data_IF_089355676324
#
_entry.id   IF_089355676324
#
_cell.length_a   1.000
_cell.length_b   1.000
_cell.length_c   1.000
_cell.angle_alpha   90.00
_cell.angle_beta   90.00
_cell.angle_gamma   90.00
#
_symmetry.space_group_name_H-M   'P 1'
#
loop_
_entity.id
_entity.type
_entity.pdbx_description
1 polymer ?
#
# COMPACT_ATOMS: atom_id res chain seq x y z
N UNK A 1 -48.83 19.47 -27.97
CA UNK A 1 -49.77 18.66 -28.18
C UNK A 1 -49.57 18.00 -29.32
N UNK A 2 -49.95 16.70 -30.00
CA UNK A 2 -49.84 16.03 -31.05
C UNK A 2 -48.48 14.96 -30.92
N UNK A 3 -48.96 13.59 -30.99
CA UNK A 3 -49.73 12.53 -31.44
C UNK A 3 -49.04 11.69 -31.10
N UNK A 4 -49.69 10.20 -30.60
CA UNK A 4 -49.45 8.86 -30.42
C UNK A 4 -49.50 8.05 -31.71
N UNK A 5 -48.62 7.31 -32.13
CA UNK A 5 -48.41 5.83 -32.63
C UNK A 5 -47.46 4.61 -32.16
N UNK A 6 -48.00 3.88 -31.34
CA UNK A 6 -48.76 2.31 -31.41
C UNK A 6 -47.68 1.43 -31.99
N UNK A 7 -47.14 0.11 -31.23
CA UNK A 7 -47.53 -0.87 -31.66
C UNK A 7 -46.61 -2.01 -32.23
N UNK A 8 -45.58 -2.68 -32.36
CA UNK A 8 -45.78 -3.94 -30.93
C UNK A 8 -44.92 -5.02 -31.03
N UNK A 9 -44.76 -6.19 -30.61
CA UNK A 9 -43.35 -6.42 -29.97
C UNK A 9 -43.13 -7.68 -30.85
N UNK A 10 -41.51 -8.57 -31.01
CA UNK A 10 -41.39 -9.51 -31.24
C UNK A 10 -40.50 -10.57 -29.78
N UNK A 11 -40.76 -11.74 -29.07
CA UNK A 11 -40.45 -12.74 -28.93
C UNK A 11 -39.24 -13.22 -29.17
N UNK A 12 -38.21 -13.16 -28.51
CA UNK A 12 -36.94 -14.41 -28.54
C UNK A 12 -36.37 -15.11 -27.13
N UNK A 13 -37.07 -15.32 -26.37
CA UNK A 13 -36.46 -15.99 -25.37
C UNK A 13 -35.61 -17.58 -25.94
N UNK A 14 -34.17 -17.46 -25.97
CA UNK A 14 -33.53 -18.61 -25.61
C UNK A 14 -33.07 -18.99 -24.54
N UNK A 15 -33.56 -20.00 -23.47
CA UNK A 15 -33.02 -20.04 -22.45
C UNK A 15 -32.02 -21.63 -22.83
N UNK A 16 -30.57 -21.48 -22.98
CA UNK A 16 -29.89 -22.49 -22.46
C UNK A 16 -29.81 -23.40 -21.54
N UNK A 17 -29.77 -24.84 -20.93
CA UNK A 17 -29.95 -25.24 -20.26
C UNK A 17 -28.48 -25.95 -20.36
N UNK A 18 -28.18 -27.11 -19.15
CA UNK A 18 -27.10 -27.87 -19.11
C UNK A 18 -25.86 -27.79 -18.42
N UNK A 19 -24.74 -28.31 -17.64
CA UNK A 19 -25.73 -29.11 -16.50
C UNK A 19 -24.75 -29.29 -15.01
N UNK A 20 -25.31 -29.83 -14.14
CA UNK A 20 -24.95 -29.54 -12.31
C UNK A 20 -24.08 -31.23 -12.44
N UNK A 21 -22.53 -30.74 -12.51
CA UNK A 21 -21.38 -31.80 -12.42
C UNK A 21 -21.49 -32.43 -10.92
N UNK A 22 -22.44 -33.91 -11.19
CA UNK A 22 -22.66 -34.70 -9.72
C UNK A 22 -21.22 -35.47 -9.83
N UNK A 23 -20.66 -35.22 -8.58
CA UNK A 23 -19.20 -36.39 -8.44
C UNK A 23 -19.64 -37.21 -7.01
N UNK A 24 -20.46 -38.11 -7.46
CA UNK A 24 -20.13 -39.53 -6.55
C UNK A 24 -19.64 -40.34 -6.50
N UNK A 25 -18.69 -40.65 -5.58
CA UNK A 25 -18.35 -42.12 -5.49
C UNK A 25 -17.16 -42.09 -3.76
N UNK A 26 -17.23 -42.64 -3.30
CA UNK A 26 -17.43 -44.00 -2.90
C UNK A 26 -16.84 -44.60 -1.84
N UNK A 27 -17.38 -45.05 -0.86
CA UNK A 27 -16.97 -45.72 0.82
C UNK A 27 -16.49 -46.86 0.18
N UNK A 28 -15.07 -47.27 1.54
CA UNK A 28 -14.31 -48.36 1.92
C UNK A 28 -15.15 -49.51 2.41
N UNK A 29 -14.58 -50.48 2.41
CA UNK A 29 -12.84 -51.07 2.43
C UNK A 29 -12.54 -52.68 2.53
N UNK A 30 -11.65 -53.18 2.75
CA UNK A 30 -10.82 -53.49 3.79
C UNK A 30 -9.14 -54.03 3.70
N UNK A 31 -8.24 -54.49 4.31
CA UNK A 31 -7.21 -55.49 4.26
C UNK A 31 -6.36 -56.01 3.51
N UNK A 32 -5.26 -56.00 4.06
CA UNK A 32 -4.03 -56.98 4.36
C UNK A 32 -3.13 -56.88 5.28
N UNK A 33 -2.87 -57.45 6.12
CA UNK A 33 -1.71 -57.59 7.19
C UNK A 33 -0.22 -58.04 6.76
N UNK A 34 0.72 -57.42 6.70
CA UNK A 34 1.91 -57.22 6.65
C UNK A 34 2.93 -56.47 7.94
N UNK A 35 3.48 -58.08 8.42
CA UNK A 35 5.14 -57.80 8.74
C UNK A 35 5.54 -57.14 8.77
N UNK A 36 6.65 -55.75 9.48
CA UNK A 36 7.65 -55.72 9.20
C UNK A 36 8.66 -55.90 9.84
N UNK A 37 9.78 -56.66 10.36
CA UNK A 37 10.60 -56.42 10.83
C UNK A 37 11.43 -55.68 12.00
N UNK A 38 11.54 -55.61 12.87
CA UNK A 38 11.82 -54.32 13.94
C UNK A 38 13.71 -54.70 13.36
N UNK A 39 14.29 -53.76 13.11
CA UNK A 39 15.65 -53.23 12.76
C UNK A 39 15.74 -52.03 14.01
N UNK A 40 16.02 -52.54 14.87
CA UNK A 40 16.56 -51.96 16.41
C UNK A 40 18.09 -50.92 15.26
N UNK A 41 18.17 -50.10 15.04
CA UNK A 41 19.30 -48.87 14.92
C UNK A 41 19.16 -47.86 15.57
N UNK A 42 20.64 -47.44 16.37
CA UNK A 42 20.85 -46.56 17.42
C UNK A 42 20.79 -44.72 17.24
N UNK A 43 20.00 -44.66 18.26
CA UNK A 43 19.97 -42.90 18.43
C UNK A 43 21.27 -42.20 18.49
N UNK A 44 21.20 -41.12 17.69
CA UNK A 44 22.03 -39.78 17.45
C UNK A 44 21.13 -39.29 18.53
N UNK A 45 21.83 -38.10 19.39
CA UNK A 45 21.10 -37.76 20.47
C UNK A 45 20.52 -36.49 20.02
N UNK A 46 19.28 -36.41 20.07
CA UNK A 46 18.39 -35.59 19.98
C UNK A 46 19.37 -33.83 20.52
N UNK A 47 19.40 -33.27 19.63
CA UNK A 47 20.03 -31.12 20.08
C UNK A 47 18.66 -30.86 20.45
N UNK A 48 18.47 -31.01 21.86
CA UNK A 48 17.69 -30.01 22.86
C UNK A 48 16.76 -29.13 22.00
N UNK A 49 16.30 -28.78 20.97
CA UNK A 49 15.63 -27.38 20.91
C UNK A 49 14.71 -27.00 22.18
N UNK A 50 14.71 -25.98 23.00
CA UNK A 50 14.51 -26.08 23.97
C UNK A 50 12.96 -25.96 24.35
N UNK A 51 12.28 -26.65 24.54
CA UNK A 51 10.94 -26.28 24.42
C UNK A 51 10.19 -24.67 24.78
N UNK A 52 10.93 -24.25 25.53
CA UNK A 52 10.98 -23.31 25.96
C UNK A 52 10.90 -21.58 24.36
N UNK A 53 11.24 -22.27 23.55
CA UNK A 53 11.61 -21.21 21.94
C UNK A 53 9.79 -20.99 21.31
N UNK A 54 9.16 -22.41 21.78
CA UNK A 54 7.83 -22.26 20.94
C UNK A 54 6.88 -22.16 22.19
N UNK A 55 7.12 -21.93 23.13
CA UNK A 55 6.08 -21.58 24.06
C UNK A 55 5.85 -20.05 24.73
N UNK A 56 5.67 -19.16 24.78
CA UNK A 56 5.41 -17.70 25.13
C UNK A 56 5.13 -18.41 27.02
N UNK A 57 5.82 -17.41 27.51
CA UNK A 57 6.10 -17.89 28.71
C UNK A 57 4.76 -16.50 29.85
N UNK A 58 4.39 -15.90 28.52
CA UNK A 58 3.91 -14.67 29.53
C UNK A 58 4.67 -13.79 29.67
N UNK A 59 4.70 -12.14 29.57
CA UNK A 59 5.45 -11.30 30.12
C UNK A 59 5.11 -10.40 31.26
N UNK A 60 5.11 -9.64 31.92
CA UNK A 60 4.90 -9.17 32.55
C UNK A 60 3.76 -8.15 32.86
N UNK A 61 2.91 -8.14 32.68
CA UNK A 61 1.81 -6.96 32.24
C UNK A 61 2.08 -5.70 33.33
N UNK A 62 2.86 -5.49 34.04
CA UNK A 62 3.56 -4.64 35.05
C UNK A 62 4.84 -4.11 34.51
N UNK A 63 5.17 -4.87 33.57
CA UNK A 63 6.70 -4.41 33.36
C UNK A 63 6.73 -3.15 32.48
N UNK A 64 6.98 -2.36 32.75
CA UNK A 64 7.21 -1.00 31.79
C UNK A 64 7.80 -1.31 30.51
N UNK A 65 7.51 -0.86 29.55
CA UNK A 65 7.46 -1.15 28.06
C UNK A 65 9.25 -0.22 27.64
N UNK A 66 10.18 -1.20 27.92
CA UNK A 66 11.29 -0.60 26.91
C UNK A 66 11.11 0.60 25.97
N UNK A 67 11.32 1.80 26.66
CA UNK A 67 11.50 3.17 26.02
C UNK A 67 12.05 3.12 24.52
N UNK A 68 11.42 2.98 23.69
CA UNK A 68 12.10 2.84 22.06
C UNK A 68 12.60 1.09 21.99
N UNK A 69 12.09 -0.17 21.65
CA UNK A 69 13.10 -0.64 21.27
C UNK A 69 13.56 -0.49 19.78
N UNK A 70 14.82 -0.76 19.60
CA UNK A 70 15.69 -0.61 18.59
C UNK A 70 14.87 -1.17 17.43
N UNK A 71 14.83 -0.65 16.35
CA UNK A 71 14.30 -1.22 15.52
C UNK A 71 14.75 -2.64 14.64
N UNK A 72 13.94 -3.27 14.96
CA UNK A 72 14.28 -5.15 14.22
C UNK A 72 14.79 -5.13 12.69
N UNK A 73 15.75 -5.70 12.10
CA UNK A 73 16.17 -5.70 11.00
C UNK A 73 14.29 -6.53 9.52
N UNK A 74 14.36 -5.89 9.15
CA UNK A 74 13.39 -5.24 7.93
C UNK A 74 12.17 -4.97 8.31
N UNK A 75 12.20 -4.18 9.54
CA UNK A 75 10.83 -3.22 9.94
C UNK A 75 11.27 -1.73 9.35
N UNK A 76 10.45 -1.14 9.46
CA UNK A 76 10.55 -0.09 8.74
C UNK A 76 10.41 1.15 10.20
N UNK A 77 10.95 2.40 10.06
CA UNK A 77 11.30 3.23 11.43
C UNK A 77 11.75 5.26 10.60
N UNK A 78 11.22 5.53 11.71
CA UNK A 78 11.42 7.26 11.57
C UNK A 78 13.14 7.22 11.62
N UNK A 79 13.90 7.52 10.74
CA UNK A 79 14.91 7.97 11.33
C UNK A 79 15.06 9.45 12.24
N UNK A 80 14.66 10.49 11.29
CA UNK A 80 14.89 11.50 11.46
C UNK A 80 13.47 12.49 10.60
N UNK A 81 13.20 13.31 11.01
CA UNK A 81 11.87 14.26 10.88
C UNK A 81 12.58 16.20 10.01
N UNK A 82 12.51 16.15 9.14
CA UNK A 82 13.12 17.67 8.38
C UNK A 82 12.28 18.23 7.86
N UNK A 83 11.41 19.28 8.76
CA UNK A 83 10.08 19.93 8.55
C UNK A 83 8.53 19.59 8.96
N UNK A 84 8.10 18.96 7.61
CA UNK A 84 6.95 17.91 7.82
C UNK A 84 7.36 17.01 7.02
N UNK A 85 8.59 16.34 7.32
CA UNK A 85 8.36 15.13 6.31
C UNK A 85 9.21 14.57 7.41
N UNK A 86 8.87 13.02 7.21
CA UNK A 86 9.51 11.81 8.13
C UNK A 86 10.24 11.33 6.72
N UNK A 87 11.97 10.96 7.31
CA UNK A 87 12.65 10.15 6.46
C UNK A 87 11.86 8.58 7.14
N UNK A 88 11.41 7.57 6.39
CA UNK A 88 11.10 6.54 6.91
C UNK A 88 12.08 5.29 6.10
N UNK A 89 12.71 4.80 7.10
CA UNK A 89 13.76 3.62 6.27
C UNK A 89 13.66 2.19 6.88
N UNK A 90 13.77 1.43 6.05
CA UNK A 90 13.71 0.06 6.31
C UNK A 90 15.50 -0.69 7.20
N UNK A 91 15.03 -0.89 8.17
CA UNK A 91 16.74 -1.29 9.04
C UNK A 91 16.82 -2.61 8.24
N UNK A 92 18.50 -2.44 7.81
CA UNK A 92 19.19 -3.51 7.20
C UNK A 92 19.93 -4.20 8.40
N UNK A 93 20.54 -5.49 8.26
CA UNK A 93 21.36 -6.14 8.86
C UNK A 93 22.79 -5.46 8.28
N UNK A 94 22.85 -4.86 7.24
CA UNK A 94 24.36 -4.94 7.29
C UNK A 94 24.23 -3.55 5.59
N UNK A 95 24.99 -2.70 5.93
CA UNK A 95 25.03 -2.09 4.18
C UNK A 95 24.11 -0.62 4.77
N UNK A 96 23.95 0.09 3.22
CA UNK A 96 22.75 1.16 3.19
C UNK A 96 21.19 1.04 3.52
N UNK A 97 20.70 1.42 4.59
CA UNK A 97 19.44 1.41 4.35
C UNK A 97 18.59 2.29 3.68
N UNK A 98 17.18 1.27 3.18
CA UNK A 98 16.84 2.27 1.91
C UNK A 98 15.69 3.18 2.19
N UNK A 99 16.02 4.56 2.44
CA UNK A 99 14.81 5.32 2.88
C UNK A 99 13.84 6.05 1.88
N UNK A 100 13.07 6.45 2.53
CA UNK A 100 11.50 7.42 1.23
C UNK A 100 11.55 8.30 2.47
N UNK A 101 11.09 9.50 1.94
CA UNK A 101 10.61 10.47 2.63
C UNK A 101 8.99 10.83 2.54
N UNK A 102 8.19 10.72 3.90
CA UNK A 102 6.71 10.62 3.99
C UNK A 102 5.93 11.29 4.51
N UNK A 103 4.89 11.76 4.42
CA UNK A 103 3.98 12.85 4.94
C UNK A 103 2.64 12.28 4.87
N UNK A 104 2.24 12.15 6.26
CA UNK A 104 0.34 12.10 6.27
C UNK A 104 -0.23 13.26 6.11
N UNK A 105 -1.47 13.87 5.88
CA UNK A 105 -2.15 14.56 5.27
C UNK A 105 -3.40 13.93 5.80
N UNK A 106 -3.78 15.29 6.63
CA UNK A 106 -5.00 15.51 7.22
C UNK A 106 -5.98 16.45 6.78
N UNK A 107 -7.58 16.17 7.18
CA UNK A 107 -8.63 16.87 7.01
C UNK A 107 -8.44 18.60 7.44
N UNK A 108 -7.72 18.93 8.17
CA UNK A 108 -7.55 19.76 8.86
C UNK A 108 -8.04 19.87 10.84
N UNK A 109 -8.75 18.76 11.08
CA UNK A 109 -9.44 18.59 11.98
C UNK A 109 -8.05 17.51 12.98
N UNK A 110 -7.43 16.93 12.74
CA UNK A 110 -6.28 15.89 12.89
C UNK A 110 -7.24 14.48 12.23
N UNK A 111 -8.06 14.41 11.33
CA UNK A 111 -8.26 13.39 10.60
C UNK A 111 -7.01 12.99 9.81
N UNK A 112 -6.99 11.73 9.45
CA UNK A 112 -5.65 10.98 8.69
C UNK A 112 -6.43 10.65 7.54
N UNK A 113 -6.16 11.65 6.20
CA UNK A 113 -6.76 11.55 5.22
C UNK A 113 -5.91 10.45 3.78
N UNK A 114 -4.68 11.28 3.76
CA UNK A 114 -4.12 10.83 2.85
C UNK A 114 -2.52 10.67 3.02
N UNK A 115 -1.96 10.31 2.51
CA UNK A 115 -0.14 10.42 2.85
C UNK A 115 0.32 9.73 1.21
N UNK A 116 1.74 10.25 1.60
CA UNK A 116 2.37 10.28 0.49
C UNK A 116 4.21 9.98 0.85
N UNK A 117 4.45 8.91 -0.14
CA UNK A 117 6.11 8.37 -0.09
C UNK A 117 6.45 9.07 -1.32
N UNK A 118 8.14 9.34 -1.54
CA UNK A 118 8.77 9.60 -2.11
C UNK A 118 10.11 8.86 -2.03
N UNK A 119 11.08 8.62 -3.50
CA UNK A 119 12.15 8.55 -3.62
C UNK A 119 12.57 8.28 -4.49
N UNK A 120 14.05 8.60 -5.02
CA UNK A 120 14.58 8.88 -6.01
C UNK A 120 14.96 7.79 -7.35
N UNK A 121 14.76 8.10 -8.34
CA UNK A 121 15.06 6.70 -9.28
C UNK A 121 16.57 7.05 -9.79
N UNK A 122 16.56 5.95 -10.46
CA UNK A 122 18.28 5.78 -11.52
C UNK A 122 18.39 6.75 -12.57
N UNK A 123 19.25 7.18 -12.92
CA UNK A 123 19.74 8.11 -14.00
C UNK A 123 19.18 7.14 -15.28
N UNK A 124 18.92 8.36 -16.39
CA UNK A 124 18.22 7.36 -17.50
C UNK A 124 17.02 7.67 -18.20
N UNK A 125 15.83 8.03 -16.81
CA UNK A 125 14.74 7.85 -17.32
C UNK A 125 13.99 9.66 -17.26
N UNK A 126 13.26 9.60 -17.73
CA UNK A 126 12.05 11.09 -17.78
C UNK A 126 11.75 11.55 -16.41
N UNK A 127 11.47 10.38 -15.30
CA UNK A 127 10.97 10.80 -13.92
C UNK A 127 12.90 10.56 -13.41
N UNK A 128 12.96 11.35 -12.52
CA UNK A 128 14.40 11.19 -11.28
C UNK A 128 13.64 10.83 -10.01
N UNK A 129 12.42 10.83 -9.86
CA UNK A 129 11.95 10.78 -8.23
C UNK A 129 10.39 9.86 -8.92
N UNK A 130 10.14 8.79 -7.84
CA UNK A 130 8.73 8.23 -7.79
C UNK A 130 8.63 8.25 -6.78
N UNK A 131 6.97 8.81 -6.64
CA UNK A 131 6.06 9.20 -5.49
C UNK A 131 4.37 7.75 -4.96
N UNK A 132 4.75 7.37 -4.37
CA UNK A 132 3.18 6.61 -4.06
C UNK A 132 2.19 7.89 -3.49
N UNK A 133 1.14 7.58 -3.71
CA UNK A 133 0.31 8.39 -2.77
C UNK A 133 -0.89 7.74 -2.56
N UNK A 134 -1.58 7.19 -1.37
CA UNK A 134 -2.44 6.71 -0.99
C UNK A 134 -3.92 7.41 -0.05
N UNK A 135 -4.65 6.87 -1.11
CA UNK A 135 -5.86 7.77 -0.77
C UNK A 135 -7.10 7.25 -0.14
N UNK A 136 -8.30 7.45 0.63
CA UNK A 136 -9.37 6.54 0.87
C UNK A 136 -10.57 6.23 -0.18
N UNK A 137 -10.98 4.68 0.28
CA UNK A 137 -11.42 4.24 -0.33
C UNK A 137 -12.65 4.61 -0.79
N UNK A 138 -13.60 4.43 -1.96
CA UNK A 138 -14.56 5.40 -2.36
C UNK A 138 -13.81 6.74 -2.91
N UNK A 139 -12.63 6.47 -3.54
CA UNK A 139 -12.92 8.15 -4.19
C UNK A 139 -12.88 7.56 -6.00
N UNK A 140 -13.59 8.46 -6.14
CA UNK A 140 -13.80 8.64 -7.61
C UNK A 140 -12.42 8.47 -8.82
N UNK A 141 -12.35 7.31 -8.90
CA UNK A 141 -11.37 6.74 -10.29
C UNK A 141 -11.13 7.43 -11.51
N UNK A 142 -12.26 7.95 -11.90
CA UNK A 142 -12.40 8.57 -13.63
C UNK A 142 -11.68 10.27 -13.30
N UNK A 143 -12.18 10.88 -11.83
CA UNK A 143 -11.57 12.07 -11.81
C UNK A 143 -10.16 12.38 -11.48
N UNK A 144 -9.45 11.16 -11.20
CA UNK A 144 -8.13 11.52 -11.44
C UNK A 144 -7.73 11.73 -10.12
N UNK A 145 -6.37 11.70 -9.45
CA UNK A 145 -5.91 12.79 -8.17
C UNK A 145 -5.48 13.79 -8.88
N UNK A 146 -5.68 15.30 -8.29
CA UNK A 146 -5.46 16.57 -9.39
C UNK A 146 -4.20 17.14 -8.25
N UNK A 147 -3.05 17.14 -8.30
CA UNK A 147 -2.08 17.89 -7.65
C UNK A 147 -1.62 19.72 -8.06
N UNK A 148 -1.30 20.19 -7.53
CA UNK A 148 -1.03 21.80 -7.85
C UNK A 148 -0.02 22.75 -7.18
N UNK A 149 1.14 22.84 -6.95
CA UNK A 149 2.13 23.50 -5.96
C UNK A 149 1.96 24.86 -5.70
N UNK A 150 1.66 25.72 -5.00
CA UNK A 150 1.39 27.08 -4.80
C UNK A 150 0.39 27.85 -5.61
N UNK A 151 -0.67 27.44 -6.25
CA UNK A 151 -1.48 27.34 -7.29
C UNK A 151 -1.54 27.57 -8.16
N UNK A 152 -0.02 26.93 -9.00
CA UNK A 152 0.16 27.13 -10.11
C UNK A 152 -0.54 26.02 -11.18
N UNK A 153 0.57 25.52 -12.21
CA UNK A 153 -0.26 24.89 -13.31
C UNK A 153 -0.74 23.14 -12.77
N UNK A 154 -1.77 23.29 -11.98
CA UNK A 154 -2.40 21.56 -11.32
C UNK A 154 -2.01 20.56 -12.86
N UNK A 155 -1.64 19.45 -12.38
CA UNK A 155 -1.41 18.17 -12.81
C UNK A 155 -2.25 17.00 -12.51
N UNK A 156 -3.12 15.98 -13.18
CA UNK A 156 -4.00 15.46 -13.14
C UNK A 156 -3.05 13.75 -13.27
N UNK A 157 -3.11 12.91 -12.34
CA UNK A 157 -2.31 11.42 -11.88
C UNK A 157 -3.51 10.42 -11.84
N UNK A 158 -3.93 9.08 -12.56
CA UNK A 158 -4.63 8.54 -12.73
C UNK A 158 -4.33 7.42 -11.77
N UNK A 159 -5.88 6.88 -10.95
CA UNK A 159 -5.14 6.08 -9.66
C UNK A 159 -4.78 4.84 -10.42
N UNK A 160 -3.86 3.82 -10.08
CA UNK A 160 -3.28 2.77 -10.72
C UNK A 160 -3.95 1.44 -10.21
N UNK A 161 -4.14 1.72 -9.15
CA UNK A 161 -5.33 0.79 -8.30
C UNK A 161 -5.61 0.89 -7.20
N UNK A 162 -6.88 0.10 -6.85
CA UNK A 162 -7.05 -0.13 -5.07
C UNK A 162 -6.91 -1.10 -4.46
N UNK A 163 -6.76 -0.85 -3.02
CA UNK A 163 -6.93 -2.51 -2.39
C UNK A 163 -7.63 -2.06 -0.91
N UNK A 164 -7.98 -2.76 0.06
CA UNK A 164 -8.53 -2.11 0.97
C UNK A 164 -7.76 -1.35 2.09
N UNK A 165 -6.78 -0.86 1.73
CA UNK A 165 -5.88 0.08 2.55
C UNK A 165 -6.18 1.14 1.72
N UNK A 166 -6.01 1.25 0.36
CA UNK A 166 -6.98 2.27 -0.09
C UNK A 166 -6.53 2.43 -1.71
N UNK A 167 -6.95 3.73 -2.63
CA UNK A 167 -6.40 3.55 -3.87
C UNK A 167 -5.13 4.21 -3.84
N UNK A 168 -4.24 3.91 -4.70
CA UNK A 168 -2.99 4.42 -5.05
C UNK A 168 -2.99 4.86 -6.03
N UNK A 169 -2.37 5.96 -5.92
CA UNK A 169 -0.99 6.88 -7.32
C UNK A 169 0.06 6.69 -7.35
N UNK A 170 0.69 6.26 -8.57
CA UNK A 170 2.11 6.01 -8.84
C UNK A 170 2.57 7.39 -9.46
N UNK A 171 3.20 8.26 -9.31
CA UNK A 171 3.69 9.61 -9.94
C UNK A 171 5.64 9.20 -10.34
N UNK A 172 5.52 9.16 -11.81
CA UNK A 172 7.06 10.02 -11.92
C UNK A 172 7.11 11.38 -12.16
N UNK A 173 8.04 11.92 -11.29
CA UNK A 173 8.18 13.14 -10.77
C UNK A 173 9.46 13.32 -12.14
N UNK A 174 9.33 14.44 -12.77
CA UNK A 174 10.90 15.19 -14.02
C UNK A 174 11.34 16.01 -13.22
N UNK A 175 12.79 16.31 -13.38
CA UNK A 175 13.39 17.11 -12.79
C UNK A 175 12.96 18.74 -12.45
N UNK A 176 11.99 19.04 -13.57
CA UNK A 176 11.40 19.96 -13.32
C UNK A 176 10.05 20.08 -12.24
N UNK A 177 9.53 18.99 -12.19
CA UNK A 177 8.72 18.52 -11.06
C UNK A 177 9.43 18.94 -9.78
N UNK A 178 10.46 18.06 -9.52
CA UNK A 178 11.19 18.18 -8.53
C UNK A 178 11.76 20.31 -7.88
N UNK A 179 11.65 20.78 -8.82
CA UNK A 179 12.24 22.28 -8.94
C UNK A 179 11.42 22.59 -8.38
N UNK A 180 9.73 22.49 -8.79
CA UNK A 180 8.78 23.24 -8.45
C UNK A 180 8.19 22.35 -6.91
N UNK A 181 8.64 21.62 -6.57
CA UNK A 181 8.40 21.03 -5.41
C UNK A 181 9.29 22.09 -4.37
N UNK A 182 10.80 21.72 -4.61
CA UNK A 182 12.07 22.70 -3.53
C UNK A 182 11.59 23.73 -3.40
N UNK A 183 10.84 24.81 -4.64
CA UNK A 183 10.59 26.39 -4.60
C UNK A 183 9.27 26.61 -3.73
N UNK A 184 8.38 25.70 -3.85
CA UNK A 184 7.11 25.51 -3.16
C UNK A 184 6.70 25.57 -1.64
N UNK A 185 5.81 26.57 -1.10
CA UNK A 185 5.67 26.31 -0.27
C UNK A 185 4.71 25.20 0.44
N UNK A 186 3.56 24.63 -0.42
CA UNK A 186 2.39 24.07 -0.49
C UNK A 186 2.44 23.30 -1.67
N UNK A 187 1.54 22.05 -1.90
CA UNK A 187 1.01 21.41 -2.60
C UNK A 187 -0.41 21.27 -2.41
N UNK A 188 -1.44 21.88 -3.46
CA UNK A 188 -2.55 21.12 -2.88
C UNK A 188 -3.06 20.04 -3.48
N UNK A 189 -3.35 18.70 -2.92
CA UNK A 189 -4.11 17.90 -3.92
C UNK A 189 -5.42 17.28 -3.57
N UNK A 190 -6.28 17.11 -4.58
CA UNK A 190 -7.53 17.45 -4.50
C UNK A 190 -8.17 15.76 -5.19
N UNK A 191 -9.03 15.36 -4.26
CA UNK A 191 -9.71 14.08 -4.46
C UNK A 191 -11.14 14.40 -4.57
N UNK A 192 -11.83 13.91 -5.49
CA UNK A 192 -13.40 13.60 -5.45
C UNK A 192 -13.87 12.43 -4.92
N UNK A 193 -14.83 12.85 -4.03
CA UNK A 193 -15.17 11.21 -3.20
C UNK A 193 -16.23 10.76 -4.73
N UNK A 194 -16.52 9.34 -4.85
CA UNK A 194 -17.17 8.82 -5.84
C UNK A 194 -18.94 8.96 -5.42
N UNK A 195 -19.11 8.81 -4.27
CA UNK A 195 -20.62 8.99 -3.70
C UNK A 195 -21.01 10.79 -3.98
N UNK A 196 -19.99 11.23 -3.94
CA UNK A 196 -20.22 12.85 -4.02
C UNK A 196 -19.61 13.46 -5.28
N UNK A 197 -19.92 13.00 -6.45
CA UNK A 197 -18.88 14.24 -7.71
C UNK A 197 -18.77 15.12 -7.97
N UNK A 198 -19.75 15.93 -7.09
CA UNK A 198 -19.99 17.26 -7.49
C UNK A 198 -19.02 17.87 -6.16
N UNK A 199 -18.55 17.31 -5.14
CA UNK A 199 -17.43 17.49 -3.91
C UNK A 199 -16.37 17.92 -4.08
N UNK A 200 -15.13 18.25 -4.04
CA UNK A 200 -13.63 17.68 -3.72
C UNK A 200 -13.28 17.98 -2.66
N UNK A 201 -12.69 17.05 -2.18
CA UNK A 201 -11.86 17.20 -0.89
C UNK A 201 -9.95 18.00 -1.17
N UNK A 202 -9.87 18.88 -0.35
CA UNK A 202 -8.12 19.28 -0.51
C UNK A 202 -7.51 19.50 0.53
N UNK A 203 -6.67 18.66 0.07
CA UNK A 203 -5.64 18.40 1.15
C UNK A 203 -4.25 19.18 0.90
N UNK A 204 -3.87 19.57 2.27
CA UNK A 204 -2.93 20.61 2.35
C UNK A 204 -1.26 19.89 2.23
N UNK A 205 -0.41 19.60 1.27
CA UNK A 205 0.87 19.00 1.50
C UNK A 205 1.80 19.78 1.95
N UNK A 206 2.29 19.93 3.10
CA UNK A 206 3.61 21.04 3.53
C UNK A 206 4.82 20.88 2.72
N UNK A 207 5.52 21.39 2.08
CA UNK A 207 6.60 21.84 1.51
C UNK A 207 7.55 21.95 2.68
N UNK A 208 7.68 22.49 3.27
CA UNK A 208 8.31 22.70 4.52
C UNK A 208 9.55 21.43 4.57
N UNK A 209 10.72 21.35 4.57
CA UNK A 209 11.73 20.56 4.58
C UNK A 209 11.88 19.83 3.65
N UNK A 210 11.16 19.81 2.23
CA UNK A 210 11.24 18.94 1.07
C UNK A 210 12.47 18.76 0.45
N UNK A 211 13.00 19.95 0.12
CA UNK A 211 14.23 20.57 -0.38
C UNK A 211 15.39 19.12 0.60
N UNK A 212 15.56 19.38 1.91
CA UNK A 212 16.66 18.80 2.84
C UNK A 212 16.26 17.10 2.88
N UNK A 213 15.09 16.52 2.79
CA UNK A 213 14.43 15.34 2.57
C UNK A 213 15.02 15.00 1.38
N UNK A 214 14.43 15.39 0.29
CA UNK A 214 15.15 15.00 -1.33
C UNK A 214 16.10 14.68 -1.40
N UNK A 215 16.75 15.68 -0.73
CA UNK A 215 18.92 15.38 -0.67
C UNK A 215 19.06 14.16 -0.36
N UNK A 216 18.13 13.27 0.49
CA UNK A 216 18.43 12.62 1.48
C UNK A 216 17.88 11.18 1.61
N UNK A 217 16.86 11.36 0.51
CA UNK A 217 16.33 9.74 0.22
C UNK A 217 17.19 8.44 -0.85
N UNK A 218 16.96 7.84 -0.26
CA UNK A 218 17.58 6.99 -1.53
C UNK A 218 17.41 6.73 -2.86
N UNK A 219 18.26 6.06 -3.60
CA UNK A 219 17.78 5.84 -5.31
C UNK A 219 17.30 4.57 -5.06
N UNK A 220 16.19 3.93 -5.40
CA UNK A 220 15.64 2.66 -5.64
C UNK A 220 15.34 2.54 -7.26
N UNK A 221 16.13 1.34 -7.11
CA UNK A 221 16.19 0.31 -8.19
C UNK A 221 14.09 -0.03 -8.77
N UNK A 222 13.57 0.23 -9.84
CA UNK A 222 12.67 -0.33 -10.27
C UNK A 222 12.17 -2.15 -10.46
#
# INVERSE_FOLDING_TARGET
MTKFLTALPLFAALTVLVPAAAFAQTATPPAADGAITVTETEAPETGETKTEDLLSLGEDANAAPAANPEPVVGQPYTREVIGSWEMRCLKAEEGEEPCQMYQLMNDGENVPVAEVSLFRLPDGGKAVAGATIIVPLETALTQQLTLSIDGGKARRYPYAFCNPVGCYVRLGLTAEDIAAFKRGKQATMTIVPALAPDQKVALTLSLAGFTASYDKVSVLDQ
#
